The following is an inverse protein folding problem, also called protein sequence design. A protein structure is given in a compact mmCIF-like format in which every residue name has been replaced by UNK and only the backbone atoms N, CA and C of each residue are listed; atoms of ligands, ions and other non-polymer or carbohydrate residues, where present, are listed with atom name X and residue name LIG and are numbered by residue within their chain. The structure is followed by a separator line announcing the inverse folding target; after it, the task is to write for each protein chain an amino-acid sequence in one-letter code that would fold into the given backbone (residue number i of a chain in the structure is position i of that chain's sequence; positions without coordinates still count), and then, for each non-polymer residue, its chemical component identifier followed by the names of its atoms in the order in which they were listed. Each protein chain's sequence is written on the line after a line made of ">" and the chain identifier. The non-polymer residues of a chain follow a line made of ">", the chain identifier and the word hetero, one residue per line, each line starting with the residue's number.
data_IF_796842940269
#
_entry.id   IF_796842940269
#
_cell.length_a   1.000
_cell.length_b   1.000
_cell.length_c   1.000
_cell.angle_alpha   90.00
_cell.angle_beta   90.00
_cell.angle_gamma   90.00
#
_symmetry.space_group_name_H-M   'P 1'
#
loop_
_entity.id
_entity.type
_entity.pdbx_description
1 polymer ?
#
# COMPACT_ATOMS: atom_id res chain seq x y z
N UNK A 1 11.45 -42.56 5.43
CA UNK A 1 12.65 -41.33 5.60
C UNK A 1 11.55 -40.24 4.97
N UNK A 2 10.44 -39.51 5.67
CA UNK A 2 9.48 -38.73 5.17
C UNK A 2 10.54 -37.42 5.62
N UNK A 3 11.17 -36.48 4.39
CA UNK A 3 11.88 -35.23 4.16
C UNK A 3 11.38 -34.18 5.25
N UNK A 4 12.01 -33.96 6.08
CA UNK A 4 11.66 -32.12 6.78
C UNK A 4 11.62 -31.23 5.86
N UNK A 5 10.43 -31.22 5.14
CA UNK A 5 9.92 -29.86 3.89
C UNK A 5 10.82 -28.76 5.24
N UNK A 6 11.05 -28.08 4.91
CA UNK A 6 11.31 -26.79 5.58
C UNK A 6 10.83 -25.65 5.31
N UNK A 7 10.37 -24.59 5.46
CA UNK A 7 10.02 -23.35 4.52
C UNK A 7 11.03 -22.17 5.34
N UNK A 8 11.36 -21.37 4.59
CA UNK A 8 12.40 -20.29 4.82
C UNK A 8 11.29 -19.21 5.02
N UNK A 9 11.75 -18.83 6.72
CA UNK A 9 11.07 -18.34 7.18
C UNK A 9 9.92 -18.26 8.93
N UNK A 10 9.40 -19.84 8.18
CA UNK A 10 8.09 -20.07 8.91
C UNK A 10 9.18 -21.43 9.79
N UNK A 11 9.69 -22.75 9.54
CA UNK A 11 10.29 -23.52 9.88
C UNK A 11 10.04 -24.63 9.35
N UNK A 12 9.94 -25.49 10.07
CA UNK A 12 9.35 -27.38 9.50
C UNK A 12 8.07 -26.73 8.69
N UNK A 13 7.57 -27.53 7.40
CA UNK A 13 6.23 -27.42 7.47
C UNK A 13 5.34 -28.64 8.36
N UNK A 14 5.57 -29.08 9.29
CA UNK A 14 4.91 -30.01 10.10
C UNK A 14 5.28 -29.06 11.62
N UNK A 15 5.13 -27.85 11.42
CA UNK A 15 4.96 -26.80 12.68
C UNK A 15 3.71 -26.18 12.59
N UNK A 16 3.38 -26.06 13.95
CA UNK A 16 1.84 -26.01 14.18
C UNK A 16 1.67 -24.19 14.50
N UNK A 17 1.67 -23.08 13.80
CA UNK A 17 1.42 -21.51 14.13
C UNK A 17 0.14 -21.70 15.08
N UNK A 18 0.38 -21.14 16.22
CA UNK A 18 -0.79 -20.34 17.10
C UNK A 18 -0.71 -18.77 17.01
N UNK A 19 -1.78 -18.41 16.78
CA UNK A 19 -2.33 -17.07 16.90
C UNK A 19 -2.02 -16.40 18.16
N UNK A 20 -1.45 -15.05 17.62
CA UNK A 20 -1.31 -14.23 18.87
C UNK A 20 -2.48 -13.59 19.23
N UNK A 21 -2.95 -14.17 20.19
CA UNK A 21 -4.44 -13.46 20.72
C UNK A 21 -4.13 -12.25 21.16
N UNK A 22 -3.30 -11.51 21.71
CA UNK A 22 -2.74 -10.04 21.34
C UNK A 22 -2.73 -9.04 20.61
N UNK A 23 -2.71 -9.91 19.20
CA UNK A 23 -2.73 -9.13 18.23
C UNK A 23 -4.07 -8.35 17.67
N UNK A 24 -3.79 -6.79 17.51
CA UNK A 24 -5.42 -6.35 16.92
C UNK A 24 -5.70 -6.99 15.38
N UNK A 25 -6.03 -7.59 15.48
CA UNK A 25 -6.49 -8.16 14.25
C UNK A 25 -7.51 -6.86 13.39
N UNK A 26 -7.99 -5.86 14.10
CA UNK A 26 -8.69 -4.98 13.26
C UNK A 26 -8.02 -3.87 12.54
N UNK A 27 -6.80 -3.59 13.61
CA UNK A 27 -5.43 -2.79 12.98
C UNK A 27 -5.00 -3.48 11.40
N UNK A 28 -4.79 -4.72 11.21
CA UNK A 28 -4.87 -5.47 10.26
C UNK A 28 -5.63 -5.29 9.29
N UNK A 29 -6.09 -4.80 8.36
CA UNK A 29 -6.68 -4.16 7.11
C UNK A 29 -6.28 -5.63 6.48
N UNK A 30 -7.16 -6.99 6.82
CA UNK A 30 -6.89 -8.58 6.23
C UNK A 30 -7.48 -8.55 5.11
N UNK A 31 -6.95 -8.82 3.97
CA UNK A 31 -8.01 -9.56 2.66
C UNK A 31 -8.90 -10.75 3.46
N UNK A 32 -10.38 -10.97 2.44
CA UNK A 32 -10.46 -12.07 2.90
C UNK A 32 -10.04 -13.14 2.89
N UNK A 33 -9.10 -13.34 2.20
CA UNK A 33 -8.20 -14.65 1.68
C UNK A 33 -7.08 -14.83 3.11
N UNK A 34 -6.78 -13.71 3.21
CA UNK A 34 -5.79 -13.38 4.50
C UNK A 34 -6.48 -14.06 5.81
N UNK A 35 -7.89 -13.14 5.92
CA UNK A 35 -8.44 -13.70 6.81
C UNK A 35 -8.79 -15.03 6.56
N UNK A 36 -8.84 -15.88 5.89
CA UNK A 36 -9.83 -17.20 5.83
C UNK A 36 -8.00 -18.14 6.03
N UNK A 37 -7.10 -17.93 5.76
CA UNK A 37 -5.76 -18.81 5.92
C UNK A 37 -5.55 -18.17 7.68
N UNK A 38 -5.69 -17.46 8.12
CA UNK A 38 -5.64 -17.18 9.75
C UNK A 38 -6.67 -17.57 10.28
N UNK A 39 -7.92 -18.08 10.08
CA UNK A 39 -8.58 -18.67 10.72
C UNK A 39 -8.79 -20.13 10.71
N UNK A 40 -7.65 -20.88 9.42
CA UNK A 40 -6.88 -22.28 9.82
C UNK A 40 -5.58 -22.04 10.75
N UNK A 41 -5.24 -21.43 11.89
CA UNK A 41 -3.90 -21.07 12.47
C UNK A 41 -4.75 -21.30 14.02
N UNK A 42 -5.22 -22.46 14.45
CA UNK A 42 -5.86 -22.82 15.29
C UNK A 42 -4.80 -23.55 16.55
N UNK A 43 -3.63 -23.42 15.91
CA UNK A 43 -2.48 -23.84 17.23
C UNK A 43 -2.50 -25.62 17.03
N UNK A 44 -3.21 -26.43 15.89
CA UNK A 44 -3.59 -27.68 15.51
C UNK A 44 -2.95 -28.08 14.50
N UNK A 45 -3.18 -27.50 13.34
CA UNK A 45 -2.98 -27.34 12.13
C UNK A 45 -1.05 -27.18 11.80
N UNK A 46 -0.95 -28.01 10.96
CA UNK A 46 0.28 -27.88 10.54
C UNK A 46 0.73 -27.07 9.43
N UNK A 47 1.55 -26.10 8.79
CA UNK A 47 1.55 -25.09 7.93
C UNK A 47 1.28 -26.11 6.47
N UNK A 48 2.17 -27.81 7.18
CA UNK A 48 1.72 -28.00 5.66
C UNK A 48 -0.08 -27.93 5.43
N UNK A 49 -0.77 -28.64 6.16
CA UNK A 49 -2.33 -29.13 6.88
C UNK A 49 -2.78 -27.46 6.16
N UNK A 50 -2.56 -26.40 6.33
CA UNK A 50 -3.27 -25.58 6.21
C UNK A 50 -3.06 -24.90 4.37
N UNK A 51 -2.00 -25.82 3.95
CA UNK A 51 -1.79 -25.59 2.61
C UNK A 51 -2.71 -26.34 1.99
N UNK A 52 -2.79 -27.53 2.17
CA UNK A 52 -3.76 -28.29 1.67
C UNK A 52 -5.26 -28.06 2.04
N UNK A 53 -5.49 -27.13 2.98
CA UNK A 53 -6.99 -27.34 3.35
C UNK A 53 -7.40 -25.54 3.25
N UNK A 54 -6.69 -25.03 2.62
CA UNK A 54 -6.94 -23.50 1.90
C UNK A 54 -7.21 -23.74 0.52
N UNK A 55 -6.90 -24.48 0.04
CA UNK A 55 -7.17 -25.03 -1.62
C UNK A 55 -6.43 -23.88 -2.61
N UNK A 56 -5.89 -22.81 -2.11
CA UNK A 56 -5.06 -21.71 -3.14
C UNK A 56 -3.72 -22.43 -3.29
N UNK A 57 -3.61 -23.32 -2.83
CA UNK A 57 -1.64 -23.61 -3.37
C UNK A 57 -0.92 -23.40 -2.34
N UNK A 58 0.13 -24.44 -2.12
CA UNK A 58 1.42 -24.28 -1.00
C UNK A 58 2.26 -22.62 -1.64
N UNK A 59 2.38 -22.06 -2.59
CA UNK A 59 3.25 -21.03 -2.63
C UNK A 59 2.41 -19.76 -2.04
N UNK A 60 1.10 -19.39 -2.28
CA UNK A 60 -0.03 -18.52 -2.14
C UNK A 60 0.25 -18.57 -0.29
N UNK A 61 -0.53 -19.83 -0.45
CA UNK A 61 -0.75 -20.24 1.48
C UNK A 61 0.08 -19.45 2.09
N UNK A 62 1.73 -20.34 1.89
CA UNK A 62 3.14 -19.89 2.40
C UNK A 62 3.58 -18.21 2.26
N UNK A 63 3.00 -17.18 1.39
CA UNK A 63 3.38 -16.12 1.23
C UNK A 63 2.39 -14.79 2.34
N UNK A 64 0.75 -15.61 2.77
CA UNK A 64 0.26 -15.08 3.33
C UNK A 64 0.51 -15.55 4.84
N UNK A 65 1.05 -16.79 5.40
CA UNK A 65 1.69 -17.32 6.74
C UNK A 65 2.82 -16.58 7.22
N UNK A 66 3.92 -16.06 6.19
CA UNK A 66 5.09 -15.07 6.48
C UNK A 66 4.55 -14.21 6.53
N UNK A 67 3.90 -13.67 5.50
CA UNK A 67 3.24 -11.98 6.28
C UNK A 67 2.77 -11.74 7.74
N UNK A 68 1.61 -13.15 7.92
CA UNK A 68 1.33 -12.84 9.51
C UNK A 68 2.03 -13.20 10.40
N UNK A 69 3.29 -14.02 10.14
CA UNK A 69 4.09 -14.49 11.03
C UNK A 69 5.42 -12.82 11.57
N UNK A 70 5.24 -11.92 10.34
CA UNK A 70 6.11 -11.02 10.36
C UNK A 70 6.01 -9.82 11.02
N UNK A 71 3.73 -9.78 10.94
CA UNK A 71 3.31 -8.37 11.32
C UNK A 71 2.93 -9.48 12.51
N UNK A 72 3.46 -10.19 13.67
CA UNK A 72 3.11 -10.97 14.37
C UNK A 72 1.70 -11.29 15.66
N UNK A 73 1.03 -11.60 14.40
CA UNK A 73 -0.01 -12.08 14.39
C UNK A 73 -0.16 -13.67 14.32
N UNK A 74 1.10 -14.62 13.91
CA UNK A 74 1.01 -15.91 14.59
C UNK A 74 2.30 -16.33 15.27
N UNK A 75 2.65 -16.81 15.87
CA UNK A 75 3.70 -17.86 16.27
C UNK A 75 4.11 -19.08 16.12
N UNK A 76 5.51 -19.72 16.25
CA UNK A 76 5.86 -20.88 16.21
C UNK A 76 5.60 -21.50 18.06
N UNK A 77 5.25 -22.78 18.06
CA UNK A 77 5.32 -22.95 19.55
C UNK A 77 6.42 -22.85 20.35
N UNK A 78 6.77 -22.61 21.76
CA UNK A 78 7.91 -22.21 22.14
C UNK A 78 9.00 -21.03 21.92
N UNK A 79 8.35 -20.34 20.05
CA UNK A 79 8.90 -19.02 20.71
C UNK A 79 8.49 -18.11 21.18
N UNK A 80 9.15 -17.44 22.15
CA UNK A 80 8.69 -16.36 22.88
C UNK A 80 8.33 -15.17 22.10
N UNK A 81 7.30 -14.59 22.08
CA UNK A 81 6.92 -13.40 20.96
C UNK A 81 8.12 -12.36 21.34
N UNK A 82 9.02 -12.52 20.10
CA UNK A 82 10.24 -11.26 20.20
C UNK A 82 9.04 -9.98 19.71
N UNK A 83 8.32 -9.22 20.52
CA UNK A 83 7.86 -7.77 20.47
C UNK A 83 9.27 -7.48 19.36
N UNK A 84 8.86 -7.32 18.15
CA UNK A 84 9.85 -6.76 17.22
C UNK A 84 10.91 -5.80 17.59
N UNK A 85 12.16 -6.01 17.77
CA UNK A 85 12.59 -4.89 17.74
C UNK A 85 12.97 -4.83 16.55
N UNK A 86 12.83 -2.96 15.85
CA UNK A 86 13.00 -2.82 14.44
C UNK A 86 14.03 -3.31 14.11
N UNK A 87 14.37 -4.80 13.45
CA UNK A 87 15.28 -5.06 12.25
C UNK A 87 15.28 -4.01 11.14
N UNK A 88 16.26 -2.91 10.89
CA UNK A 88 16.91 -1.92 9.68
C UNK A 88 16.36 -2.44 8.71
N UNK A 89 14.88 -1.50 8.29
CA UNK A 89 14.89 -2.02 6.77
C UNK A 89 16.26 -1.43 5.90
N UNK A 90 16.15 -1.53 4.40
CA UNK A 90 17.38 -1.15 3.78
C UNK A 90 16.74 0.43 3.82
N UNK A 91 18.28 1.57 4.32
CA UNK A 91 17.71 2.98 5.11
C UNK A 91 16.63 3.61 4.37
N UNK A 92 15.49 3.81 4.42
CA UNK A 92 14.69 5.03 4.29
C UNK A 92 15.92 6.56 4.75
N UNK A 93 15.54 7.39 4.19
CA UNK A 93 16.32 8.64 3.89
C UNK A 93 15.62 9.15 5.82
N UNK A 94 16.82 10.07 6.26
CA UNK A 94 16.57 10.18 8.10
C UNK A 94 15.36 10.65 8.26
N UNK A 95 14.80 10.12 9.17
CA UNK A 95 13.79 11.30 10.02
C UNK A 95 14.05 12.91 9.99
N UNK A 96 13.62 13.70 9.74
CA UNK A 96 13.76 14.79 10.13
C UNK A 96 13.03 15.23 12.13
N UNK A 97 13.93 16.04 12.40
CA UNK A 97 13.12 15.69 13.68
C UNK A 97 11.68 16.20 13.90
N UNK A 98 10.91 15.93 14.61
CA UNK A 98 9.76 15.98 14.84
C UNK A 98 9.41 17.24 16.25
N UNK A 99 8.85 18.28 16.01
CA UNK A 99 8.99 19.53 16.89
C UNK A 99 7.45 18.87 17.78
N UNK A 100 7.80 19.31 18.85
CA UNK A 100 7.00 18.76 20.33
C UNK A 100 5.51 19.21 19.66
N UNK A 101 4.67 18.34 20.13
CA UNK A 101 2.83 18.08 20.28
C UNK A 101 2.67 19.56 21.37
N UNK A 102 2.30 21.05 20.57
CA UNK A 102 1.84 22.01 21.63
C UNK A 102 1.10 22.89 20.48
N UNK A 103 -0.14 22.80 20.94
CA UNK A 103 -0.76 23.96 20.40
C UNK A 103 -1.98 23.38 19.16
N UNK A 104 -3.15 23.27 19.25
CA UNK A 104 -4.29 23.40 18.05
C UNK A 104 -4.44 24.60 17.76
N UNK A 105 -4.57 24.59 16.02
CA UNK A 105 -5.22 25.58 15.65
C UNK A 105 -5.63 24.36 13.85
N UNK A 106 -6.85 24.73 13.25
CA UNK A 106 -6.47 23.87 12.03
C UNK A 106 -6.47 24.75 10.75
N UNK A 107 -5.32 24.48 9.84
CA UNK A 107 -5.56 24.56 8.49
C UNK A 107 -4.98 24.18 7.49
N UNK A 108 -6.03 23.34 6.93
CA UNK A 108 -5.76 22.07 5.97
C UNK A 108 -4.61 22.83 4.69
N UNK A 109 -4.48 21.60 3.86
CA UNK A 109 -5.06 20.37 3.81
C UNK A 109 -3.85 19.44 3.43
N UNK A 110 -3.97 18.24 2.65
CA UNK A 110 -4.80 18.44 1.19
C UNK A 110 -5.87 17.62 1.06
N UNK A 111 -6.66 18.15 0.49
CA UNK A 111 -7.69 17.41 -0.45
C UNK A 111 -6.99 16.55 -1.68
N UNK A 112 -7.38 15.40 -1.96
CA UNK A 112 -6.36 14.04 -2.50
C UNK A 112 -5.52 15.10 -3.99
N UNK A 113 -4.56 14.54 -4.52
CA UNK A 113 -4.36 14.95 -5.65
C UNK A 113 -5.21 15.36 -7.01
N UNK A 114 -6.54 13.97 -7.09
CA UNK A 114 -7.12 14.36 -7.79
C UNK A 114 -7.93 15.36 -7.37
N UNK A 115 -8.61 15.27 -6.14
CA UNK A 115 -9.26 16.60 -6.14
C UNK A 115 -8.79 17.91 -6.30
N UNK A 116 -7.59 18.31 -5.71
CA UNK A 116 -7.05 19.74 -6.00
C UNK A 116 -7.19 20.14 -7.80
N UNK A 117 -6.56 18.93 -8.30
CA UNK A 117 -6.71 19.09 -9.81
C UNK A 117 -7.68 19.10 -10.66
N UNK A 118 -9.18 18.98 -9.91
CA UNK A 118 -10.37 18.83 -10.45
C UNK A 118 -10.75 19.65 -10.84
N UNK A 119 -10.93 20.23 -12.34
CA UNK A 119 -11.40 21.76 -12.65
C UNK A 119 -13.22 21.54 -12.82
N UNK A 120 -13.77 20.47 -12.64
CA UNK A 120 -15.27 20.61 -13.03
C UNK A 120 -15.69 20.30 -13.74
N UNK A 121 -14.51 20.64 -15.10
CA UNK A 121 -15.01 20.15 -16.12
C UNK A 121 -16.02 18.72 -16.75
N UNK A 122 -17.15 19.45 -17.42
CA UNK A 122 -17.84 18.00 -18.17
C UNK A 122 -16.87 16.81 -18.96
N UNK A 123 -17.49 15.30 -17.99
CA UNK A 123 -16.56 14.00 -18.94
C UNK A 123 -17.60 13.74 -19.48
N UNK A 124 -17.31 12.54 -20.53
CA UNK A 124 -17.97 11.94 -21.38
C UNK A 124 -18.63 10.96 -20.67
N UNK A 125 -19.73 10.44 -20.57
CA UNK A 125 -20.57 9.73 -19.67
C UNK A 125 -20.01 8.17 -20.47
N UNK A 126 -19.79 8.50 -21.58
CA UNK A 126 -18.79 6.97 -22.18
C UNK A 126 -17.92 6.21 -21.43
N UNK A 127 -16.92 7.28 -21.57
CA UNK A 127 -15.32 7.40 -20.71
C UNK A 127 -16.23 6.50 -19.22
N UNK A 128 -17.24 6.70 -18.34
CA UNK A 128 -17.13 6.27 -17.16
C UNK A 128 -17.78 5.15 -17.40
N UNK A 129 -18.11 4.41 -18.22
CA UNK A 129 -18.90 2.92 -18.34
C UNK A 129 -17.41 1.90 -18.41
N UNK A 130 -15.99 2.29 -18.83
CA UNK A 130 -14.39 1.36 -18.47
C UNK A 130 -14.71 1.33 -17.06
N UNK A 131 -14.14 0.53 -17.20
CA UNK A 131 -13.32 -0.10 -15.29
C UNK A 131 -14.44 0.30 -14.30
N UNK A 132 -15.20 -0.71 -14.27
CA UNK A 132 -16.37 -0.81 -13.53
C UNK A 132 -15.95 -0.66 -12.10
N UNK A 133 -15.10 -1.07 -11.67
CA UNK A 133 -14.46 -1.43 -10.37
C UNK A 133 -14.18 -0.30 -9.62
N UNK A 134 -14.02 0.83 -10.09
CA UNK A 134 -13.42 2.57 -9.96
C UNK A 134 -14.58 3.37 -9.68
N UNK A 135 -14.73 3.79 -8.76
CA UNK A 135 -15.49 4.74 -7.94
C UNK A 135 -15.76 5.57 -8.94
N UNK A 136 -17.02 5.99 -9.38
CA UNK A 136 -17.03 6.72 -10.66
C UNK A 136 -16.61 8.72 -10.42
N UNK A 137 -16.76 8.87 -9.35
CA UNK A 137 -15.97 10.60 -8.62
C UNK A 137 -14.63 10.22 -9.27
N UNK A 138 -13.99 9.29 -8.82
CA UNK A 138 -12.71 9.06 -9.02
C UNK A 138 -11.81 8.89 -10.52
N UNK A 139 -13.13 8.06 -11.64
CA UNK A 139 -12.87 8.10 -12.80
C UNK A 139 -13.31 9.54 -13.18
N UNK A 140 -13.94 10.24 -13.09
CA UNK A 140 -14.39 11.56 -13.40
C UNK A 140 -12.95 12.37 -13.26
N UNK A 141 -12.40 12.57 -12.23
CA UNK A 141 -10.97 13.31 -11.69
C UNK A 141 -9.63 12.76 -12.34
N UNK A 142 -9.45 11.53 -12.40
CA UNK A 142 -8.47 10.96 -13.50
C UNK A 142 -8.31 11.40 -14.65
N UNK A 143 -9.94 11.55 -15.41
CA UNK A 143 -10.24 11.95 -16.58
C UNK A 143 -9.99 13.18 -16.68
N UNK A 144 -10.36 14.50 -16.11
CA UNK A 144 -9.72 15.85 -15.77
C UNK A 144 -9.03 15.95 -15.65
N UNK A 145 -7.96 15.52 -14.75
CA UNK A 145 -6.45 15.54 -14.82
C UNK A 145 -5.78 15.20 -16.21
N UNK A 146 -5.81 14.10 -16.53
CA UNK A 146 -5.56 13.92 -17.26
C UNK A 146 -5.57 14.41 -18.72
N UNK A 147 -6.26 15.60 -19.07
CA UNK A 147 -6.13 16.41 -19.99
C UNK A 147 -5.39 17.45 -19.51
N UNK A 148 -5.27 17.64 -18.16
CA UNK A 148 -4.72 18.90 -17.85
C UNK A 148 -3.13 19.09 -17.85
N UNK A 149 -2.53 17.69 -17.42
CA UNK A 149 -1.48 16.72 -17.28
C UNK A 149 -0.03 17.54 -17.92
N UNK A 150 -0.53 17.66 -19.69
CA UNK A 150 0.71 18.49 -19.86
C UNK A 150 0.89 19.83 -19.93
N UNK A 151 0.17 20.51 -19.29
CA UNK A 151 0.03 21.89 -19.10
C UNK A 151 -0.10 22.51 -17.72
N UNK A 152 0.23 21.45 -16.73
CA UNK A 152 0.46 21.72 -15.28
C UNK A 152 1.99 21.67 -14.84
N UNK A 153 2.18 22.91 -14.56
CA UNK A 153 3.73 22.28 -13.97
C UNK A 153 3.82 21.67 -12.62
N UNK A 154 5.01 21.07 -12.90
CA UNK A 154 5.55 20.17 -12.08
C UNK A 154 5.53 20.45 -10.07
N UNK A 155 5.49 22.01 -9.71
CA UNK A 155 5.10 21.93 -8.78
C UNK A 155 3.71 22.29 -8.14
N UNK A 156 2.43 22.99 -9.00
CA UNK A 156 1.21 22.48 -9.28
C UNK A 156 0.85 21.04 -9.21
N UNK A 157 1.23 19.94 -9.99
CA UNK A 157 1.22 18.63 -10.15
C UNK A 157 1.45 18.00 -8.42
N UNK A 158 2.56 18.63 -8.15
CA UNK A 158 2.76 17.84 -6.16
C UNK A 158 2.11 18.61 -5.46
N UNK A 159 1.18 19.96 -5.94
CA UNK A 159 0.87 20.43 -4.85
C UNK A 159 1.62 21.37 -3.74
N UNK A 160 2.91 21.38 -4.25
CA UNK A 160 3.48 22.42 -3.47
C UNK A 160 4.40 23.74 -4.08
N UNK A 161 4.60 24.60 -3.21
CA UNK A 161 4.86 25.70 -3.53
C UNK A 161 5.81 25.56 -4.58
N UNK A 162 6.62 26.65 -5.52
CA UNK A 162 7.83 26.71 -6.27
C UNK A 162 8.78 26.79 -5.29
N UNK A 163 9.46 27.06 -4.26
CA UNK A 163 10.31 27.20 -3.47
C UNK A 163 10.24 25.81 -2.80
N UNK A 164 9.56 24.76 -2.48
CA UNK A 164 9.33 23.88 -1.80
C UNK A 164 10.72 22.87 -1.22
N UNK A 165 10.96 23.02 -0.11
CA UNK A 165 12.02 22.00 0.06
C UNK A 165 11.96 20.78 -0.16
N UNK A 166 13.36 20.34 0.02
CA UNK A 166 13.35 18.62 -0.29
C UNK A 166 12.61 17.88 0.43
N UNK A 167 12.25 18.39 1.96
CA UNK A 167 11.22 17.34 3.06
C UNK A 167 10.00 17.59 2.38
N UNK A 168 9.27 18.80 2.03
CA UNK A 168 8.16 18.79 1.63
C UNK A 168 8.00 18.28 0.06
N UNK A 169 9.05 18.40 -0.98
CA UNK A 169 9.00 17.78 -1.98
C UNK A 169 8.54 16.11 -1.89
N UNK A 170 9.19 15.80 -1.03
CA UNK A 170 9.04 14.02 -0.68
C UNK A 170 7.91 13.48 -0.20
N UNK A 171 6.93 14.91 1.03
CA UNK A 171 6.02 14.26 1.35
C UNK A 171 4.76 14.12 0.65
N UNK A 172 4.59 15.02 -0.56
CA UNK A 172 3.77 15.25 -1.45
C UNK A 172 3.90 14.33 -2.13
N UNK A 173 4.98 14.02 -2.83
CA UNK A 173 5.56 13.09 -3.77
C UNK A 173 4.73 11.53 -3.04
N UNK A 174 5.25 10.85 -2.06
CA UNK A 174 4.74 9.68 -0.94
C UNK A 174 3.25 9.99 -1.41
N UNK A 175 2.76 11.16 -0.82
CA UNK A 175 0.79 11.06 -0.28
C UNK A 175 0.64 11.30 -2.19
N UNK A 176 0.96 11.58 -2.53
CA UNK A 176 0.51 11.61 -4.22
C UNK A 176 0.39 10.11 -5.11
N UNK A 177 1.60 9.19 -4.64
CA UNK A 177 1.95 8.17 -4.98
C UNK A 177 1.21 6.82 -4.39
N UNK A 178 0.61 7.14 -2.80
CA UNK A 178 -0.36 6.22 -2.44
C UNK A 178 -1.33 6.38 -2.88
N UNK A 179 -2.11 7.34 -3.80
CA UNK A 179 -2.88 7.89 -4.16
C UNK A 179 -3.37 6.97 -5.41
N UNK A 180 -2.07 7.25 -6.22
CA UNK A 180 -2.40 7.04 -7.50
C UNK A 180 -1.78 5.61 -7.66
N UNK A 181 -1.06 4.88 -7.49
CA UNK A 181 -0.01 3.52 -7.52
C UNK A 181 -1.43 2.65 -8.14
N UNK A 182 -1.17 1.92 -9.31
CA UNK A 182 -1.70 1.12 -9.99
C UNK A 182 -2.12 -0.36 -9.10
N UNK A 183 -1.51 -0.70 -8.15
CA UNK A 183 -1.24 -1.84 -7.47
C UNK A 183 -2.31 -1.46 -6.09
N UNK A 184 -2.75 0.43 -5.97
CA UNK A 184 -4.06 0.36 -5.07
C UNK A 184 -5.30 -0.86 -5.58
N UNK A 185 -5.23 -0.60 -6.94
CA UNK A 185 -6.38 -1.34 -7.51
C UNK A 185 -5.91 -2.70 -8.14
N UNK A 186 -4.78 -3.20 -7.56
CA UNK A 186 -4.60 -4.95 -7.90
C UNK A 186 -6.23 -5.79 -8.46
N UNK A 187 -6.39 -6.55 -9.34
CA UNK A 187 -7.61 -7.23 -9.30
C UNK A 187 -8.80 -6.85 -9.66
N UNK A 188 -8.80 -5.50 -9.85
CA UNK A 188 -10.02 -4.65 -10.13
C UNK A 188 -9.47 -4.35 -11.75
N UNK A 189 -10.99 -4.72 -12.24
CA UNK A 189 -11.23 -4.02 -13.58
C UNK A 189 -11.13 -3.01 -13.84
N UNK A 190 -9.98 -1.87 -13.89
CA UNK A 190 -9.87 -0.31 -14.35
C UNK A 190 -9.93 -0.02 -15.84
N UNK A 191 -10.08 -1.15 -16.61
CA UNK A 191 -10.00 -0.83 -18.53
C UNK A 191 -8.85 0.10 -18.61
N UNK A 192 -9.50 1.23 -19.22
CA UNK A 192 -8.23 2.16 -19.58
C UNK A 192 -8.05 3.30 -18.60
N UNK A 193 -8.38 3.01 -17.23
CA UNK A 193 -8.30 3.93 -16.46
C UNK A 193 -7.06 3.46 -15.85
N UNK A 194 -6.33 2.10 -16.32
CA UNK A 194 -5.11 1.45 -15.45
C UNK A 194 -4.09 2.65 -15.99
N UNK A 195 -4.15 2.38 -17.84
CA UNK A 195 -3.03 3.33 -18.40
C UNK A 195 -3.06 4.78 -17.69
N UNK A 196 -4.51 5.19 -17.41
CA UNK A 196 -4.29 6.61 -17.22
C UNK A 196 -3.73 6.92 -15.52
N UNK A 197 -4.08 5.92 -14.99
CA UNK A 197 -3.54 5.94 -13.41
C UNK A 197 -1.75 5.98 -13.66
N UNK A 198 -1.35 4.58 -14.43
CA UNK A 198 -0.12 4.53 -14.91
C UNK A 198 0.92 6.01 -15.66
N UNK A 199 0.06 6.80 -16.70
CA UNK A 199 0.47 7.92 -16.89
C UNK A 199 0.38 9.19 -16.08
N UNK A 200 -0.74 9.13 -15.25
CA UNK A 200 -0.61 10.54 -13.78
C UNK A 200 0.60 9.76 -12.75
N UNK A 201 0.95 8.68 -12.40
CA UNK A 201 2.14 7.97 -11.37
C UNK A 201 3.22 8.39 -12.09
N UNK A 202 3.38 8.60 -13.22
CA UNK A 202 4.78 8.46 -13.85
C UNK A 202 5.07 10.57 -14.02
N UNK A 203 4.18 10.87 -14.91
CA UNK A 203 4.04 12.51 -14.34
C UNK A 203 4.09 12.93 -13.00
N UNK A 204 3.85 12.55 -11.65
CA UNK A 204 4.30 12.84 -10.55
C UNK A 204 5.69 12.51 -10.28
N UNK A 205 6.31 11.32 -10.81
CA UNK A 205 7.41 10.92 -10.26
C UNK A 205 8.28 11.76 -10.97
N UNK A 206 7.99 12.05 -12.55
CA UNK A 206 9.04 12.87 -13.01
C UNK A 206 9.66 14.62 -12.69
N UNK A 207 8.26 14.85 -11.77
CA UNK A 207 7.62 16.30 -11.28
C UNK A 207 8.86 16.44 -10.33
N UNK A 208 8.58 15.41 -9.65
CA UNK A 208 9.34 15.30 -8.20
C UNK A 208 10.94 15.14 -8.45
N UNK A 209 11.28 14.33 -9.17
CA UNK A 209 12.39 14.12 -9.96
C UNK A 209 13.45 15.82 -10.43
N UNK A 210 12.62 16.17 -11.16
CA UNK A 210 12.92 17.94 -11.53
C UNK A 210 12.67 18.59 -10.80
N UNK A 211 11.98 18.94 -9.61
CA UNK A 211 12.18 19.71 -8.42
C UNK A 211 13.19 19.04 -7.43
N UNK A 212 13.42 18.09 -6.89
CA UNK A 212 14.62 17.53 -6.29
C UNK A 212 16.44 18.17 -7.04
N UNK A 213 16.27 17.40 -8.42
CA UNK A 213 17.69 18.12 -8.90
C UNK A 213 17.50 19.73 -8.87
N UNK A 214 16.40 20.78 -9.00
CA UNK A 214 16.32 21.76 -9.04
C UNK A 214 16.95 22.17 -7.79
N UNK A 215 17.01 21.91 -6.52
CA UNK A 215 17.17 21.93 -4.97
C UNK A 215 18.37 21.63 -4.30
N UNK A 216 19.15 20.42 -5.46
CA UNK A 216 20.62 20.07 -5.05
C UNK A 216 21.48 20.88 -5.96
#
# INVERSE_FOLDING_TARGET
>A
MSAHEHIAGLGPKTTKPQLNTAADLRTLRLSPTEGFVLSRVDGYTSYGDICNLTGLGAPATLDILKKLKAVGVIFNPGEVPIVPSPIPAPAPPPPAPEPPARGRKPTAPPDSVLARLDDGSPVDPVALEEGPDLDELVKMRLLRVSRRLPSLAPHELLGVPADADAKTLKKAYFAASKELHPDRFFGKNLGTFRSLLERLFRAISEAFETLEKKHG
#
